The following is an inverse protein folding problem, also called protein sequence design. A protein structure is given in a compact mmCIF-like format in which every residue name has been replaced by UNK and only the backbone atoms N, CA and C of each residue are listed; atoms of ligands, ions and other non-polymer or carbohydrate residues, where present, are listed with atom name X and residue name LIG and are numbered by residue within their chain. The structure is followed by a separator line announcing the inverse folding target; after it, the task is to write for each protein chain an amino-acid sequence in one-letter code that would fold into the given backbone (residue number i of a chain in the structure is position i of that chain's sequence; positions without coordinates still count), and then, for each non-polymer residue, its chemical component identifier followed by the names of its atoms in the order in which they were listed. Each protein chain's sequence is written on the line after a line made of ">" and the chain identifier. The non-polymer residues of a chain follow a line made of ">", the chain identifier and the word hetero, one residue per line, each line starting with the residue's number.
data_IF_917703582716
#
_entry.id   IF_917703582716
#
_cell.length_a   1.000
_cell.length_b   1.000
_cell.length_c   1.000
_cell.angle_alpha   90.00
_cell.angle_beta   90.00
_cell.angle_gamma   90.00
#
_symmetry.space_group_name_H-M   'P 1'
#
loop_
_entity.id
_entity.type
_entity.pdbx_description
1 polymer ?
#
# COMPACT_ATOMS: atom_id res chain seq x y z
N UNK A 1 -15.06 -11.77 -23.31
CA UNK A 1 -15.10 -11.22 -21.81
C UNK A 1 -13.98 -10.59 -21.95
N UNK A 2 -14.10 -9.05 -21.04
CA UNK A 2 -13.52 -7.92 -21.29
C UNK A 2 -11.86 -8.54 -20.13
N UNK A 3 -10.84 -8.11 -20.44
CA UNK A 3 -9.74 -8.77 -19.69
C UNK A 3 -9.31 -7.32 -18.50
N UNK A 4 -8.67 -7.05 -17.82
CA UNK A 4 -8.60 -6.36 -17.03
C UNK A 4 -7.95 -4.73 -17.71
N UNK A 5 -8.27 -3.99 -16.71
CA UNK A 5 -7.70 -2.46 -17.05
C UNK A 5 -5.97 -2.61 -16.83
N UNK A 6 -5.29 -2.22 -18.24
CA UNK A 6 -3.89 -1.91 -17.95
C UNK A 6 -3.24 -1.28 -16.81
N UNK A 7 -3.98 -0.45 -16.13
CA UNK A 7 -3.60 0.18 -14.63
C UNK A 7 -3.55 -0.72 -13.36
N UNK A 8 -4.73 -1.23 -13.30
CA UNK A 8 -4.75 -2.30 -12.15
C UNK A 8 -4.07 -3.31 -12.28
N UNK A 9 -3.51 -3.65 -13.72
CA UNK A 9 -2.56 -5.03 -14.11
C UNK A 9 -0.94 -3.98 -13.51
N UNK A 10 -0.59 -3.27 -13.94
CA UNK A 10 0.52 -2.50 -13.46
C UNK A 10 0.49 -1.97 -11.80
N UNK A 11 -0.40 -2.00 -11.15
CA UNK A 11 -0.53 -1.49 -9.51
C UNK A 11 -0.18 -2.95 -9.31
N UNK A 12 -0.89 -3.45 -9.46
CA UNK A 12 -1.04 -5.56 -8.88
C UNK A 12 0.57 -5.59 -9.20
N UNK A 13 1.63 -5.33 -10.59
CA UNK A 13 3.15 -5.77 -10.22
C UNK A 13 3.50 -5.30 -9.77
N UNK A 14 3.37 -3.73 -8.96
CA UNK A 14 4.03 -2.99 -8.11
C UNK A 14 3.84 -2.87 -6.42
N UNK A 15 2.59 -3.13 -6.48
CA UNK A 15 1.90 -3.84 -4.78
C UNK A 15 1.20 -2.44 -4.48
N UNK A 16 0.75 -1.67 -5.55
CA UNK A 16 -0.29 -0.15 -5.19
C UNK A 16 -1.38 -0.28 -4.95
N UNK A 17 -1.96 -1.88 -5.00
CA UNK A 17 -3.26 -1.56 -4.97
C UNK A 17 -4.19 -1.90 -3.40
N UNK A 18 -4.90 -1.26 -3.24
CA UNK A 18 -6.14 -1.77 -2.04
C UNK A 18 -6.49 -3.19 -1.91
N UNK A 19 -5.81 -3.48 -0.49
CA UNK A 19 -6.83 -5.20 -0.27
C UNK A 19 -7.94 -5.77 -1.35
N UNK A 20 -8.99 -4.79 -1.48
CA UNK A 20 -10.31 -5.43 -2.51
C UNK A 20 -9.70 -5.22 -3.92
N UNK A 21 -9.01 -4.42 -4.22
CA UNK A 21 -8.52 -4.24 -5.78
C UNK A 21 -7.60 -5.45 -5.65
N UNK A 22 -6.85 -6.00 -4.92
CA UNK A 22 -5.81 -7.27 -5.25
C UNK A 22 -6.72 -8.42 -5.40
N UNK A 23 -7.92 -8.34 -4.74
CA UNK A 23 -8.43 -10.07 -4.58
C UNK A 23 -9.36 -9.63 -5.76
N UNK A 24 -9.94 -9.22 -6.17
CA UNK A 24 -10.25 -8.42 -7.74
C UNK A 24 -9.51 -9.02 -8.81
N UNK A 25 -8.24 -8.87 -8.77
CA UNK A 25 -7.36 -8.40 -9.67
C UNK A 25 -6.93 -10.20 -9.29
N UNK A 26 -6.54 -10.74 -8.59
CA UNK A 26 -6.25 -12.23 -8.43
C UNK A 26 -7.30 -13.41 -8.80
N UNK A 27 -8.93 -12.94 -8.41
CA UNK A 27 -9.69 -13.36 -9.10
C UNK A 27 -9.50 -13.90 -10.60
N UNK A 28 -9.93 -12.80 -11.10
CA UNK A 28 -9.78 -12.37 -12.70
C UNK A 28 -8.58 -13.45 -13.15
N UNK A 29 -7.05 -13.16 -12.69
CA UNK A 29 -6.05 -13.61 -13.10
C UNK A 29 -6.05 -15.40 -12.63
N UNK A 30 -6.56 -15.55 -11.70
CA UNK A 30 -6.89 -17.25 -11.62
C UNK A 30 -8.01 -18.16 -13.04
N UNK A 31 -8.62 -17.27 -13.59
CA UNK A 31 -9.32 -17.59 -14.65
C UNK A 31 -8.89 -17.30 -15.99
N UNK A 32 -7.78 -16.11 -16.33
CA UNK A 32 -7.56 -15.37 -17.05
C UNK A 32 -6.49 -15.61 -17.93
N UNK A 33 -5.68 -16.75 -18.95
CA UNK A 33 -4.44 -16.76 -19.23
C UNK A 33 -3.66 -15.48 -19.60
N UNK A 34 -4.31 -14.89 -20.53
CA UNK A 34 -3.25 -13.83 -21.03
C UNK A 34 -3.58 -12.81 -20.05
N UNK A 35 -4.29 -12.53 -18.63
CA UNK A 35 -3.86 -11.55 -17.74
C UNK A 35 -3.17 -12.15 -16.81
N UNK A 36 -2.74 -13.56 -17.02
CA UNK A 36 -1.65 -14.26 -16.15
C UNK A 36 -0.34 -13.86 -16.75
N UNK A 37 -0.43 -13.66 -18.33
CA UNK A 37 1.14 -13.51 -19.49
C UNK A 37 1.56 -12.26 -19.00
N UNK A 38 0.11 -11.05 -19.00
CA UNK A 38 0.58 -9.73 -19.11
C UNK A 38 1.18 -9.26 -17.29
N UNK A 39 0.69 -10.19 -16.46
CA UNK A 39 1.19 -9.99 -15.03
C UNK A 39 2.77 -10.57 -14.92
N UNK A 40 3.11 -11.58 -15.43
CA UNK A 40 4.37 -12.26 -15.66
C UNK A 40 5.45 -11.23 -16.06
N UNK A 41 4.54 -10.90 -17.11
CA UNK A 41 5.68 -9.70 -18.31
C UNK A 41 6.26 -8.62 -17.48
N UNK A 42 4.73 -8.01 -16.36
CA UNK A 42 5.01 -6.70 -15.99
C UNK A 42 6.33 -6.88 -14.94
N UNK A 43 5.72 -7.99 -13.89
CA UNK A 43 6.72 -8.73 -13.01
C UNK A 43 8.37 -8.58 -13.22
N UNK A 44 8.42 -9.29 -14.03
CA UNK A 44 9.69 -9.34 -15.17
C UNK A 44 10.63 -8.15 -15.50
N UNK A 45 9.48 -6.77 -15.92
CA UNK A 45 10.07 -5.75 -16.19
C UNK A 45 10.61 -4.95 -14.79
N UNK A 46 9.30 -4.67 -13.97
CA UNK A 46 10.23 -4.20 -12.31
C UNK A 46 11.23 -4.86 -11.67
N UNK A 47 11.21 -6.17 -11.91
CA UNK A 47 12.52 -6.75 -11.22
C UNK A 47 13.90 -6.34 -12.15
N UNK A 48 13.86 -6.14 -13.40
CA UNK A 48 15.10 -5.81 -13.81
C UNK A 48 15.08 -4.32 -13.92
N UNK A 49 14.31 -3.63 -13.49
CA UNK A 49 14.05 -2.05 -13.07
C UNK A 49 15.15 -1.85 -11.70
N UNK A 50 14.50 -2.72 -10.95
CA UNK A 50 15.53 -2.73 -9.43
C UNK A 50 16.62 -3.36 -9.38
N UNK A 51 16.96 -3.99 -10.20
CA UNK A 51 18.55 -4.06 -10.48
C UNK A 51 19.19 -3.06 -10.84
N UNK A 52 19.01 -2.17 -11.13
CA UNK A 52 19.57 -0.88 -11.74
C UNK A 52 19.86 -0.14 -10.28
N UNK A 53 21.38 0.43 -10.15
CA UNK A 53 21.94 1.12 -9.06
C UNK A 53 20.94 2.42 -8.50
N UNK A 54 20.83 2.84 -6.96
CA UNK A 54 20.20 3.53 -6.88
C UNK A 54 20.95 5.26 -7.26
N UNK A 55 19.90 6.32 -7.73
CA UNK A 55 20.65 6.91 -8.20
C UNK A 55 21.35 8.15 -6.93
N UNK A 56 22.73 8.36 -7.09
CA UNK A 56 23.40 9.52 -6.63
C UNK A 56 22.71 10.53 -6.10
N UNK A 57 22.47 10.78 -4.67
CA UNK A 57 22.14 12.24 -4.81
C UNK A 57 22.74 13.30 -4.72
N UNK A 58 22.57 14.36 -5.37
CA UNK A 58 23.92 15.71 -5.01
C UNK A 58 23.87 16.10 -3.40
N UNK A 59 24.92 16.40 -3.49
CA UNK A 59 25.43 16.78 -2.14
C UNK A 59 24.61 18.48 -1.70
N UNK A 60 24.68 19.19 -2.66
CA UNK A 60 23.24 20.26 -2.72
C UNK A 60 22.09 20.16 -2.33
N UNK A 61 21.23 18.98 -2.38
CA UNK A 61 19.92 18.69 -2.61
C UNK A 61 19.32 19.36 -1.29
N UNK A 62 20.39 19.13 -0.04
CA UNK A 62 19.83 19.53 1.34
C UNK A 62 19.36 20.83 1.47
N UNK A 63 21.10 21.74 0.87
CA UNK A 63 20.71 23.13 0.61
C UNK A 63 19.94 23.84 -0.15
N UNK A 64 19.49 23.24 -1.34
CA UNK A 64 18.55 23.77 -2.01
C UNK A 64 16.89 23.48 -1.49
N UNK A 65 16.84 22.09 -0.83
CA UNK A 65 15.32 22.11 -0.15
C UNK A 65 15.21 23.15 0.95
N UNK A 66 16.16 23.25 1.63
CA UNK A 66 16.49 24.62 2.70
C UNK A 66 15.82 25.87 2.14
N UNK A 67 16.49 26.16 0.74
CA UNK A 67 16.35 27.27 0.47
C UNK A 67 15.13 27.64 -0.28
N UNK A 68 14.07 26.64 -0.72
CA UNK A 68 13.09 26.72 -1.14
C UNK A 68 11.88 27.17 -0.13
N UNK A 69 12.17 26.14 1.31
CA UNK A 69 11.22 26.52 2.27
C UNK A 69 11.27 27.58 3.00
N UNK A 70 12.69 28.49 2.49
CA UNK A 70 12.73 29.53 3.13
C UNK A 70 11.79 30.43 2.06
N UNK A 71 12.36 30.41 1.14
CA UNK A 71 11.55 31.05 0.33
C UNK A 71 10.24 31.30 -0.28
N UNK A 72 9.56 29.87 0.13
CA UNK A 72 8.23 30.13 0.54
C UNK A 72 7.33 30.60 1.43
N UNK A 73 7.57 31.78 1.61
CA UNK A 73 6.49 31.99 2.58
C UNK A 73 5.29 32.80 2.00
N UNK A 74 4.93 31.92 0.79
CA UNK A 74 3.15 32.74 0.28
C UNK A 74 2.91 31.13 -0.61
N UNK A 75 1.45 31.21 -0.19
CA UNK A 75 0.42 30.52 -0.98
C UNK A 75 0.44 29.05 -1.02
N UNK A 76 1.33 28.19 -1.09
CA UNK A 76 0.99 26.93 -1.58
C UNK A 76 0.52 26.28 0.20
N UNK A 77 0.59 26.50 1.15
CA UNK A 77 0.47 25.97 2.25
C UNK A 77 -1.04 26.24 2.74
N UNK A 78 -1.79 26.97 1.58
CA UNK A 78 -2.93 27.50 1.68
C UNK A 78 -4.04 26.18 0.83
N UNK A 79 -4.62 25.47 2.27
CA UNK A 79 -5.69 24.66 1.32
C UNK A 79 -6.35 24.99 0.25
N UNK A 80 -7.14 24.97 -0.90
CA UNK A 80 -8.19 25.74 -1.55
C UNK A 80 -9.19 25.77 -0.74
N UNK A 81 -9.75 26.88 -0.21
CA UNK A 81 -10.69 27.11 0.42
C UNK A 81 -12.26 26.33 -0.66
N UNK A 82 -12.49 25.52 0.04
CA UNK A 82 -13.00 24.77 -0.75
C UNK A 82 -15.17 25.11 -0.52
N UNK A 83 -15.54 26.12 -1.18
CA UNK A 83 -16.98 26.78 -0.73
C UNK A 83 -18.11 25.67 -1.56
N UNK A 84 -17.67 24.64 -0.99
CA UNK A 84 -18.65 23.84 -0.73
C UNK A 84 -19.15 23.47 0.67
N UNK A 85 -20.88 22.78 0.26
CA UNK A 85 -21.22 22.36 1.58
C UNK A 85 -20.76 21.49 2.54
N UNK A 86 -20.07 21.67 3.57
CA UNK A 86 -19.01 21.29 4.83
C UNK A 86 -19.08 19.45 4.59
N UNK A 87 -17.65 19.14 4.42
CA UNK A 87 -17.12 17.99 4.28
C UNK A 87 -16.19 18.22 5.87
N UNK A 88 -17.02 17.87 7.13
CA UNK A 88 -16.38 18.00 8.60
C UNK A 88 -15.34 17.48 8.71
N UNK A 89 -14.49 17.85 10.10
CA UNK A 89 -12.98 18.01 10.13
C UNK A 89 -12.61 16.48 10.27
N UNK A 90 -11.51 15.97 9.20
CA UNK A 90 -11.06 14.75 8.98
C UNK A 90 -10.40 14.15 10.34
N UNK A 91 -10.83 13.69 11.17
CA UNK A 91 -10.05 13.23 12.36
C UNK A 91 -8.97 12.54 12.27
N UNK A 92 -8.01 13.53 13.25
CA UNK A 92 -6.40 13.14 12.75
C UNK A 92 -6.14 11.61 13.80
N UNK A 93 -6.44 10.45 12.81
CA UNK A 93 -5.86 9.31 13.45
C UNK A 93 -4.53 9.05 13.00
N UNK A 94 -3.55 8.29 13.69
CA UNK A 94 -2.53 8.38 13.05
C UNK A 94 -2.54 6.85 12.39
N UNK A 95 -2.51 6.90 11.31
CA UNK A 95 -2.25 5.84 10.09
C UNK A 95 -1.48 5.03 9.73
N UNK A 96 -0.78 4.92 10.75
CA UNK A 96 0.74 4.27 11.38
C UNK A 96 0.52 3.77 12.72
N UNK A 97 -0.22 2.55 12.60
CA UNK A 97 0.33 1.56 13.56
C UNK A 97 0.45 -0.16 13.34
N UNK A 98 1.79 0.41 12.86
CA UNK A 98 2.47 -1.00 12.93
C UNK A 98 3.50 -1.92 14.10
N UNK A 99 2.48 -2.62 14.72
CA UNK A 99 2.56 -4.46 14.71
C UNK A 99 3.97 -4.34 16.20
N UNK A 100 3.26 -4.92 17.41
CA UNK A 100 3.41 -6.26 18.26
C UNK A 100 2.41 -6.91 18.76
N UNK A 101 2.47 -7.99 18.30
CA UNK A 101 3.34 -9.04 18.75
C UNK A 101 2.67 -10.06 19.98
N UNK A 102 1.84 -10.67 20.45
CA UNK A 102 1.42 -11.76 21.52
C UNK A 102 1.11 -12.54 20.84
N UNK A 103 1.50 -13.71 21.07
CA UNK A 103 0.77 -15.12 20.64
C UNK A 103 0.34 -15.15 22.06
N UNK A 104 -1.14 -16.26 21.98
CA UNK A 104 -1.99 -16.84 22.73
C UNK A 104 -1.63 -17.62 23.31
N UNK A 105 -1.09 -17.50 24.36
CA UNK A 105 -1.17 -18.57 25.84
C UNK A 105 -3.13 -18.83 26.33
N UNK A 106 -3.48 -19.99 26.10
CA UNK A 106 -4.44 -21.01 26.15
C UNK A 106 -4.15 -21.82 26.37
N UNK A 107 -3.82 -22.35 28.04
CA UNK A 107 -4.31 -23.65 28.43
C UNK A 107 -5.20 -23.69 29.18
N UNK A 108 -6.29 -24.49 29.07
CA UNK A 108 -6.84 -25.01 30.33
C UNK A 108 -8.57 -25.77 29.81
N UNK A 109 -8.04 -26.98 29.69
CA UNK A 109 -9.53 -27.51 29.38
C UNK A 109 -9.36 -29.60 30.28
N UNK A 110 -9.33 -28.86 31.91
CA UNK A 110 -9.60 -29.89 32.70
C UNK A 110 -10.99 -30.05 33.04
N UNK A 111 -11.39 -31.34 32.58
CA UNK A 111 -12.88 -31.74 32.72
C UNK A 111 -12.94 -32.86 32.53
N UNK A 112 -13.19 -34.35 33.08
CA UNK A 112 -14.25 -34.79 33.76
C UNK A 112 -13.87 -36.53 34.32
N UNK A 113 -13.67 -36.77 35.41
CA UNK A 113 -14.07 -37.49 36.02
C UNK A 113 -14.64 -38.76 35.42
N UNK A 114 -14.81 -40.11 35.52
CA UNK A 114 -15.93 -40.91 36.48
C UNK A 114 -15.05 -42.39 37.30
N UNK A 115 -15.44 -42.25 38.23
CA UNK A 115 -15.37 -42.92 39.28
C UNK A 115 -16.09 -44.17 39.46
N UNK A 116 -15.86 -45.53 40.17
CA UNK A 116 -16.33 -46.48 40.16
C UNK A 116 -16.91 -47.57 39.09
N UNK A 117 -16.11 -49.16 39.21
CA UNK A 117 -16.33 -49.72 40.24
C UNK A 117 -14.52 -51.29 40.17
#
# INVERSE_FOLDING_TARGET
>A
MSHLGKNLLMGCADGELSDEEYERVQAHVAECTRCQHELVALRQTSSKLRLLDDPELPSELTAKLLALGMSSSGSWLTPPQSDGPGVGPIPAEPVFSRRHGLGGQGSAGDGADPGLV
#
